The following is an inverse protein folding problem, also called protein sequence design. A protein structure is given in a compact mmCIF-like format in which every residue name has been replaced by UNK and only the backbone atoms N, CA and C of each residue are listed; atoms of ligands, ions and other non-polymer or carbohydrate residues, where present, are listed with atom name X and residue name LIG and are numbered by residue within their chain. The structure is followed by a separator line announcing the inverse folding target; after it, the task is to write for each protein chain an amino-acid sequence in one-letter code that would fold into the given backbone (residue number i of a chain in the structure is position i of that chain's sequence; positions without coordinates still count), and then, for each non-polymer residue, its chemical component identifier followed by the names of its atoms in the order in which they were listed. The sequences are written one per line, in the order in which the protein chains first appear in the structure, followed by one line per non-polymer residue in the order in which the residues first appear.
data_IF_703084614790
#
_entry.id   IF_703084614790
#
_cell.length_a   1.000
_cell.length_b   1.000
_cell.length_c   1.000
_cell.angle_alpha   90.00
_cell.angle_beta   90.00
_cell.angle_gamma   90.00
#
_symmetry.space_group_name_H-M   'P 1'
#
loop_
_entity.id
_entity.type
_entity.pdbx_description
1 polymer ?
#
# COMPACT_ATOMS: atom_id res chain seq x y z
N UNK A 1 -18.86 7.57 10.18
CA UNK A 1 -17.21 6.64 10.88
C UNK A 1 -17.70 6.25 12.00
N UNK A 2 -17.73 4.83 12.71
CA UNK A 2 -17.53 4.40 14.24
C UNK A 2 -16.11 4.28 14.57
N UNK A 3 -15.95 4.68 15.57
CA UNK A 3 -14.78 4.19 16.65
C UNK A 3 -15.11 3.51 17.13
N UNK A 4 -14.75 2.53 17.61
CA UNK A 4 -14.54 1.45 18.80
C UNK A 4 -13.32 1.10 19.35
N UNK A 5 -13.31 0.59 20.57
CA UNK A 5 -12.00 0.82 21.58
C UNK A 5 -11.72 -0.97 21.33
N UNK A 6 -10.73 -1.35 20.44
CA UNK A 6 -10.56 -2.89 20.46
C UNK A 6 -9.35 -3.14 21.60
N UNK A 7 -9.51 -4.37 22.14
CA UNK A 7 -8.57 -4.51 22.92
C UNK A 7 -7.82 -6.28 22.53
N UNK A 8 -6.14 -6.21 22.02
CA UNK A 8 -5.45 -7.46 21.93
C UNK A 8 -4.03 -7.51 22.91
N UNK A 9 -4.30 -8.10 23.14
CA UNK A 9 -2.58 -8.57 24.00
C UNK A 9 -2.78 -7.54 25.12
N UNK A 10 -3.70 -7.77 26.15
CA UNK A 10 -3.69 -6.35 27.07
C UNK A 10 -3.44 -4.81 26.55
N UNK A 11 -3.45 -4.48 25.26
CA UNK A 11 -3.67 -3.02 24.79
C UNK A 11 -5.03 -2.83 24.35
N UNK A 12 -5.31 -1.70 24.68
CA UNK A 12 -6.78 -1.29 24.11
C UNK A 12 -6.54 0.16 23.47
N UNK A 13 -7.11 0.08 22.28
CA UNK A 13 -6.79 1.41 21.58
C UNK A 13 -8.17 1.63 20.68
N UNK A 14 -8.14 2.73 20.54
CA UNK A 14 -9.57 3.70 19.59
C UNK A 14 -9.27 2.95 18.05
N UNK A 15 -10.24 2.61 17.35
CA UNK A 15 -9.48 2.29 15.81
C UNK A 15 -11.23 2.56 15.28
N UNK A 16 -10.97 2.92 13.56
CA UNK A 16 -12.43 2.99 13.11
C UNK A 16 -12.63 1.55 12.07
N UNK A 17 -13.87 2.25 12.14
CA UNK A 17 -14.72 0.58 11.36
C UNK A 17 -15.42 1.66 10.95
N UNK A 18 -15.69 0.35 9.41
CA UNK A 18 -17.09 0.54 8.99
C UNK A 18 -17.95 -1.10 9.59
N UNK A 19 -19.25 -0.65 9.35
CA UNK A 19 -20.12 -1.38 9.87
C UNK A 19 -21.23 -1.88 8.83
N UNK A 20 -21.32 -3.06 8.85
CA UNK A 20 -21.87 -3.76 8.04
C UNK A 20 -23.09 -4.75 8.53
N UNK A 21 -24.39 -4.39 7.91
CA UNK A 21 -25.70 -4.75 8.41
C UNK A 21 -25.76 -6.10 8.43
N UNK A 22 -25.08 -6.57 6.77
CA UNK A 22 -25.08 -8.05 6.36
C UNK A 22 -23.48 -8.56 6.94
N UNK A 23 -23.15 -9.24 8.21
CA UNK A 23 -21.69 -9.88 7.94
C UNK A 23 -21.82 -11.75 8.55
N UNK A 24 -21.23 -12.59 7.98
CA UNK A 24 -20.58 -14.03 8.85
C UNK A 24 -19.89 -13.70 9.78
N UNK A 25 -19.29 -12.72 10.00
CA UNK A 25 -18.46 -12.40 10.88
C UNK A 25 -18.47 -11.33 11.87
N UNK A 26 -18.17 -11.24 13.18
CA UNK A 26 -18.50 -10.44 14.53
C UNK A 26 -17.60 -9.00 14.01
N UNK A 27 -16.24 -9.17 13.49
CA UNK A 27 -15.09 -8.08 13.03
C UNK A 27 -14.67 -8.68 11.89
N UNK A 28 -14.03 -7.75 11.12
CA UNK A 28 -12.91 -8.61 10.32
C UNK A 28 -12.08 -7.23 10.17
N UNK A 29 -10.61 -7.36 10.65
CA UNK A 29 -9.45 -6.71 10.66
C UNK A 29 -9.05 -6.44 9.33
N UNK A 30 -9.16 -5.37 8.79
CA UNK A 30 -9.01 -4.85 7.62
C UNK A 30 -7.29 -4.34 7.46
N UNK A 31 -6.68 -4.42 6.16
CA UNK A 31 -5.16 -4.06 5.93
C UNK A 31 -5.10 -2.73 6.76
N UNK A 32 -6.32 -1.90 6.78
CA UNK A 32 -5.64 -0.36 7.35
C UNK A 32 -5.56 -0.48 8.89
N UNK A 33 -6.45 -1.41 9.50
CA UNK A 33 -5.87 -1.66 11.27
C UNK A 33 -4.10 -2.50 11.32
N UNK A 34 -4.10 -3.32 10.30
CA UNK A 34 -2.89 -4.17 10.30
C UNK A 34 -1.64 -3.22 9.86
N UNK A 35 -1.65 -2.55 8.96
CA UNK A 35 -0.62 -1.72 8.96
C UNK A 35 -0.69 -0.37 10.26
N UNK A 36 -1.97 -0.11 10.68
CA UNK A 36 -1.76 1.40 11.63
C UNK A 36 -1.09 0.39 12.97
N UNK A 37 -1.48 -0.90 13.46
CA UNK A 37 -0.82 -1.55 14.07
C UNK A 37 0.31 -2.00 14.41
N UNK A 38 1.35 -2.02 12.85
CA UNK A 38 2.40 -2.77 13.24
C UNK A 38 2.32 -4.29 12.93
N UNK A 39 1.32 -4.87 12.61
CA UNK A 39 0.73 -6.35 12.77
C UNK A 39 1.72 -7.27 12.41
N UNK A 40 2.36 -7.99 12.74
CA UNK A 40 3.21 -9.46 12.60
C UNK A 40 1.96 -10.25 12.16
N UNK A 41 1.91 -11.09 11.30
CA UNK A 41 1.09 -12.27 11.04
C UNK A 41 2.26 -13.41 10.95
N UNK A 42 2.37 -14.13 11.98
CA UNK A 42 3.46 -15.42 12.23
C UNK A 42 2.82 -16.53 12.00
N UNK A 43 2.29 -17.09 10.77
CA UNK A 43 1.66 -18.61 10.39
C UNK A 43 2.46 -19.21 10.58
N UNK A 44 4.03 -19.34 11.30
CA UNK A 44 4.58 -20.31 11.87
C UNK A 44 3.89 -20.91 13.12
N UNK A 45 4.08 -19.86 13.63
CA UNK A 45 3.25 -20.15 15.40
C UNK A 45 2.04 -19.73 15.25
N UNK A 46 1.60 -19.26 14.23
CA UNK A 46 -0.24 -19.45 14.35
C UNK A 46 -0.40 -18.30 15.26
N UNK A 47 0.28 -17.17 15.42
CA UNK A 47 0.06 -16.03 15.86
C UNK A 47 -0.22 -14.51 15.08
N UNK A 48 -0.64 -13.76 15.96
CA UNK A 48 -1.21 -12.46 15.67
C UNK A 48 0.14 -11.16 16.40
N UNK A 49 0.94 -10.50 16.19
CA UNK A 49 1.81 -9.63 16.90
C UNK A 49 1.35 -8.18 17.06
N UNK A 50 0.62 -7.16 17.81
CA UNK A 50 0.91 -6.24 17.79
C UNK A 50 1.19 -5.07 18.17
N UNK A 51 2.93 -4.67 17.70
CA UNK A 51 3.20 -3.40 18.11
C UNK A 51 2.92 -2.07 18.33
N UNK A 52 2.81 -1.43 19.86
CA UNK A 52 2.22 -0.39 20.22
C UNK A 52 2.28 0.32 19.10
N UNK A 53 1.41 0.98 18.58
CA UNK A 53 1.73 2.24 17.76
C UNK A 53 1.62 3.70 18.60
N UNK A 54 2.13 4.06 19.34
CA UNK A 54 1.94 5.52 19.42
C UNK A 54 1.19 5.90 18.54
N UNK A 55 0.20 7.05 18.74
CA UNK A 55 -0.68 7.73 17.48
C UNK A 55 0.64 8.81 16.97
N UNK A 56 0.96 8.25 16.09
CA UNK A 56 2.53 8.90 14.88
C UNK A 56 0.99 9.76 14.18
N UNK A 57 0.81 11.16 14.53
CA UNK A 57 0.58 12.03 13.63
C UNK A 57 1.28 12.56 12.28
N UNK A 58 2.06 10.85 11.73
CA UNK A 58 2.50 10.75 10.77
C UNK A 58 1.12 10.71 9.94
N UNK A 59 0.67 11.38 9.14
CA UNK A 59 0.48 11.04 7.97
C UNK A 59 1.30 10.42 7.43
N UNK A 60 1.33 8.91 7.03
CA UNK A 60 2.11 8.67 5.93
C UNK A 60 1.77 9.66 4.97
N UNK A 61 2.77 11.19 4.65
CA UNK A 61 2.58 11.56 3.05
C UNK A 61 2.67 10.31 2.33
N UNK A 62 1.62 9.73 1.72
CA UNK A 62 1.15 8.51 0.87
C UNK A 62 1.51 9.27 -0.10
N UNK A 63 2.51 9.09 -0.90
CA UNK A 63 3.01 9.75 -2.21
C UNK A 63 2.16 9.45 -2.97
N UNK A 64 0.89 9.88 -3.66
CA UNK A 64 -0.13 9.74 -4.20
C UNK A 64 0.22 10.53 -5.85
N UNK A 65 1.69 10.44 -5.70
CA UNK A 65 2.28 11.08 -7.31
C UNK A 65 1.82 9.67 -8.16
N UNK A 66 1.23 10.28 -8.93
CA UNK A 66 1.01 9.20 -10.11
C UNK A 66 2.00 9.26 -10.90
N UNK A 67 2.45 8.75 -11.77
CA UNK A 67 3.59 8.33 -12.67
C UNK A 67 3.15 8.64 -13.87
N UNK A 68 3.04 9.05 -14.99
CA UNK A 68 2.77 8.95 -16.43
C UNK A 68 3.76 8.78 -17.46
N UNK A 69 3.66 7.74 -18.60
CA UNK A 69 4.17 8.27 -19.82
C UNK A 69 4.26 9.44 -20.46
N UNK A 70 5.61 9.97 -20.62
CA UNK A 70 5.30 11.10 -21.68
C UNK A 70 4.36 11.04 -22.78
N UNK A 71 4.75 10.04 -23.44
CA UNK A 71 4.44 10.00 -24.65
C UNK A 71 3.96 8.15 -24.84
N UNK A 72 3.37 8.07 -25.70
CA UNK A 72 2.54 6.65 -26.33
C UNK A 72 4.31 6.06 -26.95
N UNK A 73 4.02 4.65 -26.32
CA UNK A 73 5.52 3.39 -27.11
C UNK A 73 4.44 2.77 -27.06
N UNK A 74 5.29 2.01 -28.35
CA UNK A 74 5.05 0.46 -28.65
C UNK A 74 6.41 -0.23 -28.18
N UNK A 75 6.06 -1.41 -27.82
CA UNK A 75 7.14 -2.36 -27.26
C UNK A 75 6.69 -3.38 -28.02
N UNK A 76 7.83 -3.92 -29.00
CA UNK A 76 7.34 -5.02 -30.10
C UNK A 76 7.22 -6.24 -28.76
N UNK A 77 7.01 -7.55 -29.51
CA UNK A 77 7.58 -9.14 -28.42
C UNK A 77 8.63 -9.02 -28.01
N UNK A 78 8.87 -9.30 -26.79
CA UNK A 78 10.11 -9.67 -26.56
C UNK A 78 11.02 -9.04 -26.71
N UNK A 79 10.38 -7.45 -26.62
CA UNK A 79 11.49 -6.39 -26.34
C UNK A 79 11.78 -5.37 -25.10
N UNK A 80 12.42 -5.15 -24.60
CA UNK A 80 12.55 -4.45 -23.57
C UNK A 80 13.00 -3.15 -24.05
N UNK A 81 12.17 -1.93 -23.83
CA UNK A 81 12.14 -0.57 -23.91
C UNK A 81 12.19 0.42 -22.31
N UNK A 82 12.84 1.31 -22.42
CA UNK A 82 12.82 2.19 -21.27
C UNK A 82 11.77 3.59 -22.32
N UNK A 83 10.93 3.09 -20.99
CA UNK A 83 9.82 4.48 -21.54
C UNK A 83 10.20 6.20 -20.17
N UNK A 84 9.87 7.14 -20.78
CA UNK A 84 10.19 8.12 -19.87
C UNK A 84 9.02 8.48 -19.60
N UNK A 85 8.81 8.95 -18.35
CA UNK A 85 7.90 8.86 -17.03
C UNK A 85 8.12 10.44 -16.76
N UNK A 86 6.70 10.99 -16.27
CA UNK A 86 6.60 12.15 -15.67
C UNK A 86 5.83 12.25 -14.48
N UNK A 87 5.78 13.44 -13.77
CA UNK A 87 4.76 13.16 -12.49
C UNK A 87 4.03 14.63 -12.48
N UNK A 88 2.92 14.92 -11.68
CA UNK A 88 2.48 16.03 -11.88
C UNK A 88 2.79 16.79 -10.60
N UNK A 89 3.70 16.33 -9.47
CA UNK A 89 3.85 16.94 -8.38
C UNK A 89 5.76 17.65 -8.97
N UNK A 90 5.70 18.74 -8.79
CA UNK A 90 6.85 20.00 -8.82
C UNK A 90 8.02 20.16 -7.83
N UNK A 91 7.90 19.43 -6.63
CA UNK A 91 8.06 19.70 -5.46
C UNK A 91 8.59 18.44 -4.39
N UNK A 92 8.73 17.56 -5.38
CA UNK A 92 9.31 16.40 -4.38
C UNK A 92 10.54 16.09 -4.87
N UNK A 93 11.77 16.41 -4.52
CA UNK A 93 13.19 15.55 -4.06
C UNK A 93 12.80 14.43 -3.41
N UNK A 94 12.49 13.46 -4.46
CA UNK A 94 12.52 11.73 -2.89
C UNK A 94 12.69 10.92 -3.81
N UNK A 95 13.34 9.89 -3.35
CA UNK A 95 13.90 8.39 -4.17
C UNK A 95 12.41 7.78 -3.48
N UNK A 96 11.77 7.16 -4.57
CA UNK A 96 10.63 6.12 -4.22
C UNK A 96 10.79 4.89 -4.79
N UNK A 97 10.20 3.58 -4.42
CA UNK A 97 10.23 2.44 -5.20
C UNK A 97 9.28 2.52 -5.91
N UNK A 98 9.15 2.23 -6.60
CA UNK A 98 8.18 2.37 -8.18
C UNK A 98 8.08 0.64 -8.45
N UNK A 99 7.08 -0.05 -8.13
CA UNK A 99 6.65 -1.41 -8.60
C UNK A 99 5.19 -1.11 -9.22
N UNK A 100 5.50 -2.62 -9.87
CA UNK A 100 4.70 -2.77 -11.28
C UNK A 100 2.93 -3.01 -10.52
N UNK A 101 2.04 -2.61 -11.56
CA UNK A 101 0.49 -3.20 -11.32
C UNK A 101 0.35 -4.35 -11.58
N UNK A 102 0.13 -5.28 -10.50
CA UNK A 102 0.28 -6.95 -10.74
C UNK A 102 -0.78 -7.62 -12.18
N UNK A 103 -1.92 -6.57 -12.55
CA UNK A 103 -3.04 -6.51 -13.26
C UNK A 103 -2.51 -6.53 -14.91
N UNK A 104 -0.76 -5.73 -15.23
CA UNK A 104 -0.24 -5.41 -16.18
C UNK A 104 0.00 -6.69 -16.74
N UNK A 105 1.19 -7.73 -16.06
CA UNK A 105 1.79 -8.69 -16.13
C UNK A 105 0.45 -9.66 -16.75
N UNK A 106 -0.40 -9.88 -15.75
CA UNK A 106 -1.70 -10.70 -16.09
C UNK A 106 -2.35 -10.55 -17.40
N UNK A 107 -2.64 -9.71 -17.61
CA UNK A 107 -3.39 -8.93 -18.79
C UNK A 107 -2.88 -8.92 -19.98
N UNK A 108 -1.33 -8.21 -19.92
CA UNK A 108 -0.88 -7.84 -21.31
C UNK A 108 0.19 -7.90 -21.37
N UNK A 109 0.84 -9.36 -20.61
CA UNK A 109 2.14 -10.09 -20.40
C UNK A 109 3.11 -9.03 -20.79
N UNK A 110 3.14 -7.88 -20.16
CA UNK A 110 4.16 -6.55 -20.22
C UNK A 110 4.74 -6.65 -18.33
N UNK A 111 6.07 -7.39 -18.56
CA UNK A 111 6.57 -7.10 -16.95
C UNK A 111 7.15 -5.57 -16.95
N UNK A 112 7.24 -4.95 -16.16
CA UNK A 112 7.83 -3.72 -15.30
C UNK A 112 8.64 -4.16 -14.15
N UNK A 113 9.89 -3.83 -14.07
CA UNK A 113 10.75 -4.75 -12.86
C UNK A 113 10.82 -3.32 -12.12
N UNK A 114 10.66 -3.67 -10.72
CA UNK A 114 10.73 -2.56 -9.44
C UNK A 114 12.06 -2.54 -9.29
N UNK A 115 11.97 -0.52 -9.12
CA UNK A 115 13.35 0.32 -9.13
C UNK A 115 13.15 1.02 -8.25
N UNK A 116 14.03 1.33 -7.45
CA UNK A 116 13.95 2.99 -6.92
C UNK A 116 14.50 3.72 -8.21
N UNK A 117 13.63 4.81 -8.03
CA UNK A 117 14.08 6.22 -8.64
C UNK A 117 13.92 7.70 -8.20
N UNK A 118 15.42 8.29 -8.38
CA UNK A 118 14.95 9.86 -7.59
C UNK A 118 13.84 10.78 -8.59
N UNK A 119 13.15 11.24 -7.96
CA UNK A 119 12.28 12.37 -8.96
C UNK A 119 12.96 13.23 -8.19
N UNK A 120 13.33 14.62 -8.78
CA UNK A 120 13.72 15.66 -8.79
C UNK A 120 13.11 16.62 -9.87
#
# INVERSE_FOLDING_TARGET
TCVARITINNRTQPFEFVVLTECSHNVILGWDFLQASQAIIDCGKSELQIEGVVPTGTRNTEFSGKLFAIDNVTIPPLTMRRVPVTNTDNQLNCEVLVDSKKFIRLTKEIYIPAAIISIT
#
